data_IF_070746344057
#
_entry.id   IF_070746344057
#
_cell.length_a   1.000
_cell.length_b   1.000
_cell.length_c   1.000
_cell.angle_alpha   90.00
_cell.angle_beta   90.00
_cell.angle_gamma   90.00
#
_symmetry.space_group_name_H-M   'P 1'
#
loop_
_entity.id
_entity.type
_entity.pdbx_description
1 polymer ?
#
# COMPACT_ATOMS: atom_id res chain seq x y z
N UNK A 1 3.33 -0.06 -8.55
CA UNK A 1 4.10 -1.27 -7.48
C UNK A 1 4.21 -0.55 -6.49
N UNK A 2 4.35 -1.72 -5.46
CA UNK A 2 5.51 -0.84 -4.24
C UNK A 2 6.91 0.46 -4.33
N UNK A 3 6.90 1.10 -4.40
CA UNK A 3 7.91 2.10 -4.53
C UNK A 3 8.89 2.55 -3.74
N UNK A 4 8.21 2.79 -2.55
CA UNK A 4 8.94 3.31 -1.19
C UNK A 4 8.85 2.86 0.36
N UNK A 5 9.70 3.12 0.93
CA UNK A 5 9.62 2.12 1.91
C UNK A 5 10.64 3.58 2.96
N UNK A 6 10.04 3.91 4.18
CA UNK A 6 10.61 4.83 4.69
C UNK A 6 10.77 4.47 6.39
N UNK A 7 12.50 4.36 6.06
CA UNK A 7 12.72 3.26 6.97
C UNK A 7 12.57 4.13 8.79
N UNK A 8 12.49 5.99 8.61
CA UNK A 8 12.23 6.37 9.96
C UNK A 8 11.15 6.39 10.52
N UNK A 9 10.23 6.21 9.25
CA UNK A 9 8.73 5.75 10.46
C UNK A 9 8.83 4.60 10.70
N UNK A 10 9.55 3.54 10.21
CA UNK A 10 9.20 1.88 10.56
C UNK A 10 9.71 1.52 11.43
N UNK A 11 8.68 0.99 12.02
CA UNK A 11 8.70 -0.10 13.58
C UNK A 11 8.95 -1.18 13.40
N UNK A 12 9.67 -1.80 12.63
CA UNK A 12 10.07 -3.31 12.51
C UNK A 12 9.20 -4.17 12.53
N UNK A 13 8.29 -4.14 12.47
CA UNK A 13 6.81 -5.51 12.84
C UNK A 13 6.70 -6.22 11.73
N UNK A 14 7.07 -5.80 10.63
CA UNK A 14 6.79 -7.41 9.98
C UNK A 14 5.71 -7.67 9.45
N UNK A 15 4.77 -6.80 9.82
CA UNK A 15 3.44 -6.37 9.10
C UNK A 15 3.19 -6.58 7.45
N UNK A 16 4.06 -5.93 6.96
CA UNK A 16 3.76 -6.34 5.61
C UNK A 16 4.68 -6.72 4.92
N UNK A 17 5.76 -7.76 5.19
CA UNK A 17 6.40 -9.31 4.93
C UNK A 17 5.26 -10.15 4.61
N UNK A 18 4.13 -10.45 6.36
CA UNK A 18 3.13 -10.98 6.76
C UNK A 18 1.89 -11.26 5.50
N UNK A 19 1.75 -9.89 5.44
CA UNK A 19 0.61 -9.71 4.40
C UNK A 19 0.85 -9.72 3.16
N UNK A 20 2.27 -9.92 2.37
CA UNK A 20 2.90 -9.39 1.18
C UNK A 20 2.15 -11.30 0.28
N UNK A 21 1.01 -10.95 -0.43
CA UNK A 21 0.54 -12.65 -0.88
C UNK A 21 1.66 -13.06 -1.88
N UNK A 22 2.61 -12.39 -2.21
CA UNK A 22 3.68 -12.70 -3.28
C UNK A 22 4.84 -12.86 -3.34
N UNK A 23 5.33 -12.74 -1.88
CA UNK A 23 6.23 -12.52 -1.08
C UNK A 23 7.61 -11.57 -1.55
N UNK A 24 7.53 -10.37 -1.70
CA UNK A 24 7.96 -9.21 -2.45
C UNK A 24 8.77 -8.72 -1.26
N UNK A 25 8.76 -9.15 -0.18
CA UNK A 25 9.31 -8.24 0.85
C UNK A 25 10.19 -9.46 1.49
N UNK A 26 11.79 -8.85 1.65
CA UNK A 26 12.36 -9.48 2.44
C UNK A 26 13.21 -8.94 3.76
N UNK A 27 12.79 -9.16 5.20
CA UNK A 27 13.67 -8.72 6.22
C UNK A 27 15.04 -8.19 5.96
N UNK A 28 15.36 -6.66 6.13
CA UNK A 28 16.67 -6.53 5.99
C UNK A 28 17.40 -6.43 7.28
N UNK A 29 18.75 -6.20 7.36
CA UNK A 29 19.95 -6.65 8.43
C UNK A 29 19.34 -5.46 9.50
N UNK A 30 18.76 -4.38 9.61
CA UNK A 30 18.57 -3.38 10.49
C UNK A 30 17.03 -3.63 10.91
N UNK A 31 16.47 -4.65 10.66
CA UNK A 31 14.84 -4.92 10.76
C UNK A 31 14.11 -4.19 9.71
N UNK A 32 14.07 -3.58 8.83
CA UNK A 32 13.94 -2.62 7.87
C UNK A 32 13.55 -3.19 6.76
N UNK A 33 12.12 -3.00 6.03
CA UNK A 33 11.75 -4.38 5.14
C UNK A 33 12.63 -3.85 4.01
N UNK A 34 12.65 -4.92 3.02
CA UNK A 34 13.67 -4.23 1.91
C UNK A 34 12.73 -5.30 0.92
N UNK A 35 12.27 -4.32 -0.48
CA UNK A 35 11.71 -4.97 -1.61
C UNK A 35 12.97 -5.39 -2.42
N UNK A 36 12.20 -7.00 -2.18
CA UNK A 36 13.24 -8.00 -2.80
C UNK A 36 12.77 -8.33 -4.81
N UNK A 37 11.49 -8.39 -4.21
CA UNK A 37 10.75 -9.08 -5.68
C UNK A 37 9.58 -8.01 -6.23
N UNK A 38 10.17 -6.32 -6.35
CA UNK A 38 9.09 -5.51 -6.95
C UNK A 38 8.22 -5.70 -8.19
N UNK A 39 8.61 -6.81 -9.30
CA UNK A 39 8.41 -7.76 -10.30
C UNK A 39 7.59 -8.23 -9.52
N UNK A 40 7.17 -8.70 -8.69
CA UNK A 40 5.72 -9.93 -8.18
C UNK A 40 4.85 -9.13 -7.24
N UNK A 41 5.16 -7.78 -7.41
CA UNK A 41 4.21 -6.70 -6.26
C UNK A 41 2.95 -6.54 -7.81
N UNK A 42 1.33 -6.93 -7.00
CA UNK A 42 0.40 -7.23 -7.84
C UNK A 42 -0.30 -6.00 -7.74
N UNK A 43 0.75 -4.98 -6.94
CA UNK A 43 -0.19 -3.54 -6.91
C UNK A 43 -1.82 -4.02 -5.99
N UNK A 44 -1.97 -4.67 -4.54
CA UNK A 44 -2.90 -5.09 -4.09
C UNK A 44 -2.88 -4.28 -2.58
N UNK A 45 -1.83 -3.31 -2.53
CA UNK A 45 -1.93 -2.39 -1.69
C UNK A 45 -1.88 -2.92 -0.24
N UNK A 46 -1.79 -4.14 -0.17
CA UNK A 46 -2.37 -5.03 1.12
C UNK A 46 -1.09 -4.28 2.46
N UNK A 47 -0.03 -4.34 1.71
CA UNK A 47 1.02 -3.34 2.64
C UNK A 47 1.15 -1.82 3.15
N UNK A 48 0.54 -1.31 2.35
CA UNK A 48 0.59 0.02 2.80
C UNK A 48 -0.98 0.27 3.64
N UNK A 49 -1.98 -0.73 3.44
CA UNK A 49 -3.20 -1.10 4.71
C UNK A 49 -3.01 -0.88 5.85
N UNK A 50 -1.91 -2.67 5.86
CA UNK A 50 -1.57 -2.54 6.93
C UNK A 50 -0.19 -2.09 7.83
N UNK A 51 0.41 -0.90 7.08
CA UNK A 51 1.09 -0.73 7.99
C UNK A 51 0.94 0.60 8.89
N UNK A 52 1.16 -0.02 10.34
CA UNK A 52 0.58 0.49 11.27
C UNK A 52 1.22 2.59 11.50
N UNK A 53 2.21 2.82 10.73
CA UNK A 53 3.18 4.22 10.95
C UNK A 53 3.14 4.55 9.27
N UNK A 54 2.21 4.18 8.11
CA UNK A 54 1.81 4.81 6.87
C UNK A 54 3.44 5.36 6.18
N UNK A 55 4.16 4.23 6.52
CA UNK A 55 5.84 3.94 6.65
C UNK A 55 5.79 3.67 4.93
N UNK A 56 4.54 3.17 4.11
CA UNK A 56 5.02 2.47 2.64
C UNK A 56 3.71 3.29 1.72
N UNK A 57 4.64 2.82 0.49
CA UNK A 57 3.48 3.93 -0.46
C UNK A 57 3.96 2.98 -1.63
N UNK A 58 2.59 2.85 -2.23
CA UNK A 58 2.29 1.92 -3.08
C UNK A 58 1.80 2.64 -4.82
N UNK A 59 2.54 3.06 -6.03
CA UNK A 59 1.93 3.37 -6.89
C UNK A 59 0.91 2.92 -8.04
N UNK A 60 -0.10 3.59 -8.01
CA UNK A 60 -1.44 2.53 -8.98
C UNK A 60 -1.16 2.11 -10.10
N UNK A 61 0.10 1.98 -10.59
CA UNK A 61 0.78 1.39 -11.65
C UNK A 61 0.98 0.14 -11.32
N UNK A 62 0.46 -1.11 -12.30
CA UNK A 62 1.30 -2.48 -13.02
C UNK A 62 2.47 -2.69 -13.18
N UNK A 63 3.02 -1.86 -13.68
CA UNK A 63 4.76 -2.12 -13.67
C UNK A 63 5.55 -1.04 -13.03
N UNK A 64 7.07 -1.11 -13.00
CA UNK A 64 7.78 -0.26 -12.46
C UNK A 64 7.73 1.13 -12.99
N UNK A 65 7.96 2.06 -11.94
CA UNK A 65 7.70 3.47 -12.51
C UNK A 65 9.34 3.82 -12.74
N UNK A 66 9.52 4.95 -13.59
CA UNK A 66 10.60 5.61 -13.84
C UNK A 66 11.06 5.90 -12.46
N UNK A 67 12.62 5.85 -12.36
CA UNK A 67 13.65 6.34 -11.21
C UNK A 67 13.37 8.22 -11.28
N UNK A 68 12.53 8.94 -11.96
CA UNK A 68 12.89 10.32 -12.11
C UNK A 68 11.29 10.92 -11.62
N UNK A 69 10.17 9.66 -11.53
CA UNK A 69 9.06 9.62 -11.23
C UNK A 69 8.87 9.93 -9.76
N UNK A 70 7.71 11.07 -9.48
CA UNK A 70 7.26 11.66 -8.54
C UNK A 70 7.05 10.45 -7.39
N UNK A 71 6.83 9.45 -8.00
CA UNK A 71 6.25 8.29 -7.33
C UNK A 71 7.32 7.49 -6.56
N UNK A 72 8.39 7.80 -7.07
CA UNK A 72 9.72 7.40 -6.52
C UNK A 72 10.46 8.39 -5.30
N UNK A 73 10.12 9.79 -5.35
CA UNK A 73 9.92 10.47 -4.44
C UNK A 73 9.33 10.99 -2.53
N UNK A 74 10.47 10.52 -2.01
CA UNK A 74 9.57 10.29 -0.41
C UNK A 74 9.54 11.59 0.23
N UNK A 75 10.14 12.95 -0.28
CA UNK A 75 9.62 14.34 0.05
C UNK A 75 8.56 13.89 -0.29
N UNK A 76 8.47 14.31 -1.92
CA UNK A 76 7.26 14.99 -2.33
C UNK A 76 5.96 14.04 -1.99
N UNK A 77 6.35 12.77 -1.90
CA UNK A 77 4.82 11.70 -1.40
C UNK A 77 4.54 12.19 0.00
N UNK A 78 5.29 12.74 0.95
CA UNK A 78 5.11 13.07 2.43
C UNK A 78 4.01 14.44 2.61
N UNK A 79 4.89 15.33 1.29
CA UNK A 79 4.24 16.66 1.32
C UNK A 79 2.79 16.41 0.68
N UNK A 80 2.53 15.44 -0.16
CA UNK A 80 1.42 15.77 -0.53
C UNK A 80 0.44 14.60 0.35
N UNK A 81 0.70 14.20 1.02
CA UNK A 81 -0.27 13.09 2.16
C UNK A 81 -0.35 11.85 1.74
N UNK A 82 0.88 11.75 0.19
CA UNK A 82 0.27 10.36 -0.15
C UNK A 82 0.57 8.76 0.30
N UNK A 83 1.32 9.07 1.78
CA UNK A 83 1.65 7.92 2.39
C UNK A 83 0.67 7.30 3.29
N UNK A 84 0.05 6.39 2.79
CA UNK A 84 -1.11 5.80 3.96
C UNK A 84 -2.19 6.55 3.42
N UNK A 85 -2.83 7.35 2.38
CA UNK A 85 -3.81 7.60 1.84
C UNK A 85 -4.54 6.34 1.14
N UNK A 86 -4.48 5.22 0.82
CA UNK A 86 -4.99 4.19 0.41
C UNK A 86 -5.72 3.41 1.76
N UNK A 87 -5.19 3.29 3.02
CA UNK A 87 -5.36 3.05 3.84
C UNK A 87 -6.55 4.11 4.67
N UNK A 88 -6.01 4.95 4.35
CA UNK A 88 -7.48 6.51 4.87
C UNK A 88 -8.27 6.47 3.80
N UNK A 89 -8.22 6.07 2.64
CA UNK A 89 -9.31 5.80 1.57
C UNK A 89 -10.53 4.99 1.67
N UNK A 90 -9.70 3.83 2.20
CA UNK A 90 -10.97 2.35 2.39
C UNK A 90 -11.21 2.29 3.70
N UNK A 91 -10.40 3.61 4.66
CA UNK A 91 -11.14 2.99 5.89
C UNK A 91 -10.62 2.57 7.13
N UNK A 92 -9.20 1.91 6.86
CA UNK A 92 -8.80 0.36 7.42
C UNK A 92 -7.64 1.06 8.78
N UNK A 93 -8.58 0.34 9.50
CA UNK A 93 -7.96 0.19 11.15
C UNK A 93 -8.68 1.10 12.09
N UNK A 94 -8.14 0.92 13.66
CA UNK A 94 -8.79 1.52 14.72
C UNK A 94 -9.16 3.25 14.37
N UNK A 95 -10.16 3.51 14.74
CA UNK A 95 -10.49 5.24 14.34
C UNK A 95 -10.45 5.96 13.10
N UNK A 96 -11.17 4.87 12.28
CA UNK A 96 -11.73 5.32 10.90
C UNK A 96 -12.91 4.82 10.74
N UNK A 97 -13.39 6.15 9.61
CA UNK A 97 -14.99 5.94 9.22
C UNK A 97 -14.67 4.17 7.94
N UNK A 98 -15.11 2.96 8.35
CA UNK A 98 -15.16 2.20 7.20
C UNK A 98 -15.74 2.64 5.69
N UNK A 99 -14.70 1.98 5.03
CA UNK A 99 -15.32 2.87 3.12
C UNK A 99 -16.65 1.51 3.14
N UNK A 100 -16.66 0.28 3.73
CA UNK A 100 -18.07 -0.23 3.68
C UNK A 100 -19.61 0.12 3.80
N UNK A 101 -19.03 1.54 4.96
CA UNK A 101 -20.52 2.44 4.78
C UNK A 101 -20.57 3.07 3.46
N UNK A 102 -19.96 3.64 2.92
CA UNK A 102 -20.27 4.26 1.21
C UNK A 102 -20.39 3.09 0.26
N UNK A 103 -19.78 1.50 0.71
CA UNK A 103 -20.49 0.78 -0.13
C UNK A 103 -22.21 0.68 -0.67
N UNK A 104 -22.11 0.36 -1.74
CA UNK A 104 -23.60 0.09 -2.45
C UNK A 104 -23.77 -0.86 -3.17
N UNK A 105 -23.21 -1.94 -3.23
CA UNK A 105 -22.83 -3.45 -4.47
C UNK A 105 -23.94 -4.00 -3.76
N UNK A 106 -24.70 -3.88 -2.46
CA UNK A 106 -25.69 -4.29 -2.37
C UNK A 106 -27.09 -4.25 -3.44
N UNK A 107 -26.85 -3.26 -4.31
CA UNK A 107 -27.92 -2.39 -4.76
C UNK A 107 -27.38 -2.57 -6.25
N UNK A 108 -26.51 -3.59 -6.70
CA UNK A 108 -26.28 -4.17 -7.89
C UNK A 108 -27.56 -5.15 -8.48
N UNK A 109 -28.23 -4.93 -8.97
CA UNK A 109 -29.67 -5.73 -9.61
C UNK A 109 -28.83 -6.47 -10.96
N UNK A 110 -28.62 -8.08 -10.89
CA UNK A 110 -28.12 -8.91 -12.15
C UNK A 110 -29.43 -8.08 -13.14
N UNK A 111 -28.12 -8.09 -14.27
CA UNK A 111 -28.42 -7.45 -15.56
C UNK A 111 -29.34 -8.73 -16.00
N UNK A 112 -30.11 -8.26 -16.18
CA UNK A 112 -31.24 -9.08 -17.28
C UNK A 112 -30.39 -9.78 -18.50
N UNK A 113 -30.02 -10.67 -18.40
CA UNK A 113 -29.70 -11.08 -19.66
C UNK A 113 -31.13 -11.40 -20.60
N UNK A 114 -30.95 -11.05 -21.58
CA UNK A 114 -31.98 -10.94 -22.78
C UNK A 114 -31.72 -12.19 -23.82
#
# INVERSE_FOLDING_TARGET
MIEVVLADRCVQCDICIKVCPTDVFRRGEDGVPVVAHQEDCQTCFMCEANCPTDALYVAPFDTPVPEDSTHTDADALAESGALGAYRAVIGWGGGRTPGSTLDRNHLFAPVSTS
#
